data_IF_677861090246
#
_entry.id   IF_677861090246
#
_cell.length_a   1.000
_cell.length_b   1.000
_cell.length_c   1.000
_cell.angle_alpha   90.00
_cell.angle_beta   90.00
_cell.angle_gamma   90.00
#
_symmetry.space_group_name_H-M   'P 1'
#
loop_
_entity.id
_entity.type
_entity.pdbx_description
1 polymer ?
#
# COMPACT_ATOMS: atom_id res chain seq x y z
N UNK A 1 -19.88 75.71 18.52
CA UNK A 1 -20.98 74.10 18.12
C UNK A 1 -20.21 73.55 18.16
N UNK A 2 -19.42 72.32 19.10
CA UNK A 2 -18.46 71.59 18.69
C UNK A 2 -19.30 69.80 18.35
N UNK A 3 -19.39 69.29 17.58
CA UNK A 3 -20.29 68.12 17.07
C UNK A 3 -18.74 67.02 17.74
N UNK A 4 -18.91 66.12 18.61
CA UNK A 4 -17.80 65.25 19.44
C UNK A 4 -18.14 63.75 18.78
N UNK A 5 -16.87 63.61 18.13
CA UNK A 5 -17.00 62.53 16.98
C UNK A 5 -16.06 61.19 18.02
N UNK A 6 -17.08 60.74 18.08
CA UNK A 6 -16.89 59.26 19.09
C UNK A 6 -16.84 58.14 18.28
N UNK A 7 -15.02 58.21 18.03
CA UNK A 7 -14.25 56.65 17.88
C UNK A 7 -14.51 56.09 18.61
N UNK A 8 -15.43 54.70 17.88
CA UNK A 8 -15.59 53.35 18.55
C UNK A 8 -14.20 52.43 17.68
N UNK A 9 -13.77 52.21 18.64
CA UNK A 9 -12.55 51.27 19.12
C UNK A 9 -13.27 49.94 18.81
N UNK A 10 -13.15 49.35 17.75
CA UNK A 10 -13.94 47.87 17.82
C UNK A 10 -12.72 47.04 18.11
N UNK A 11 -12.13 46.43 19.18
CA UNK A 11 -11.69 45.19 19.90
C UNK A 11 -11.51 43.97 18.94
N UNK A 12 -10.98 43.96 17.47
CA UNK A 12 -11.27 42.64 17.04
C UNK A 12 -10.10 41.73 17.84
N UNK A 13 -11.12 40.80 18.85
CA UNK A 13 -10.36 39.45 19.32
C UNK A 13 -10.16 38.30 18.52
N UNK A 14 -8.84 38.49 17.77
CA UNK A 14 -8.34 37.32 17.12
C UNK A 14 -8.15 36.29 17.98
N UNK A 15 -9.58 35.50 18.18
CA UNK A 15 -9.21 33.81 18.79
C UNK A 15 -8.38 33.19 17.86
N UNK A 16 -7.27 33.09 17.98
CA UNK A 16 -6.14 32.89 17.79
C UNK A 16 -6.74 31.16 18.01
N UNK A 17 -7.61 30.35 17.38
CA UNK A 17 -7.39 28.80 17.74
C UNK A 17 -6.11 28.48 17.86
N UNK A 18 -5.28 28.26 19.13
CA UNK A 18 -4.36 27.57 19.00
C UNK A 18 -4.79 26.00 18.77
N UNK A 19 -4.33 25.29 17.58
CA UNK A 19 -4.74 24.01 16.86
C UNK A 19 -3.91 23.07 17.59
N UNK A 20 -4.07 22.67 18.24
CA UNK A 20 -4.01 22.03 19.76
C UNK A 20 -3.18 20.51 18.47
N UNK A 21 -2.34 19.95 18.71
CA UNK A 21 -1.67 19.32 18.17
C UNK A 21 -2.33 17.72 18.62
N UNK A 22 -2.80 17.15 17.73
CA UNK A 22 -3.13 15.94 18.79
C UNK A 22 -2.53 15.12 18.99
N UNK A 23 -2.64 14.50 20.85
CA UNK A 23 -1.60 13.53 21.15
C UNK A 23 -2.22 12.48 20.69
N UNK A 24 -1.28 11.31 20.67
CA UNK A 24 -1.71 10.33 20.20
C UNK A 24 -1.01 9.54 21.13
N UNK A 25 -0.84 7.91 22.03
CA UNK A 25 -0.82 6.82 22.06
C UNK A 25 1.08 6.55 21.43
N UNK A 26 2.29 6.66 22.12
CA UNK A 26 3.90 6.28 21.54
C UNK A 26 3.52 4.96 20.64
N UNK A 27 2.60 3.77 21.40
CA UNK A 27 2.36 2.56 20.77
C UNK A 27 0.53 2.48 21.15
N UNK A 28 0.18 1.67 19.95
CA UNK A 28 -1.13 0.84 20.39
C UNK A 28 -1.21 -0.63 19.15
N UNK A 29 -1.37 -1.20 20.11
CA UNK A 29 -1.75 -2.71 19.77
C UNK A 29 -3.19 -3.18 20.09
N UNK A 30 -3.29 -4.26 18.79
CA UNK A 30 -4.74 -4.61 18.94
C UNK A 30 -4.79 -5.85 18.09
N UNK A 31 -5.81 -6.66 17.75
CA UNK A 31 -5.89 -7.20 17.05
C UNK A 31 -7.24 -7.38 16.05
N UNK A 32 -7.29 -7.55 14.94
CA UNK A 32 -8.70 -7.61 13.79
C UNK A 32 -9.05 -8.69 12.94
N UNK A 33 -9.80 -8.79 12.04
CA UNK A 33 -9.97 -9.52 10.83
C UNK A 33 -10.42 -8.27 9.74
N UNK A 34 -9.66 -9.05 8.89
CA UNK A 34 -9.62 -8.56 7.38
C UNK A 34 -10.20 -9.48 6.35
N UNK A 35 -10.80 -8.80 5.24
CA UNK A 35 -10.89 -9.88 4.45
C UNK A 35 -10.66 -8.90 3.17
N UNK A 36 -10.09 -9.55 1.64
CA UNK A 36 -9.66 -9.65 0.96
C UNK A 36 -9.95 -10.14 -0.17
N UNK A 37 -10.42 -10.10 -1.54
CA UNK A 37 -10.72 -10.32 -2.88
C UNK A 37 -9.38 -10.09 -3.83
N UNK A 38 -8.72 -10.92 -4.25
CA UNK A 38 -7.51 -10.85 -4.71
C UNK A 38 -7.16 -11.61 -6.11
N UNK A 39 -7.38 -11.18 -7.00
CA UNK A 39 -6.61 -12.24 -8.21
C UNK A 39 -5.02 -12.96 -7.90
N UNK A 40 -5.70 -14.39 -8.49
CA UNK A 40 -4.40 -15.59 -8.46
C UNK A 40 -3.23 -14.60 -8.74
N UNK A 41 -3.31 -13.44 -9.89
CA UNK A 41 -2.04 -13.06 -10.41
C UNK A 41 -2.73 -11.37 -11.28
N UNK A 42 -1.79 -10.74 -11.52
CA UNK A 42 -2.01 -9.36 -12.56
C UNK A 42 -2.25 -10.11 -13.71
N UNK A 43 -3.62 -10.42 -14.12
CA UNK A 43 -3.67 -10.75 -15.80
C UNK A 43 -4.63 -12.40 -15.32
N UNK A 44 -4.93 -12.80 -13.66
CA UNK A 44 -5.92 -13.71 -13.75
C UNK A 44 -7.57 -13.62 -13.77
N UNK A 45 -8.22 -13.74 -14.05
CA UNK A 45 -9.36 -13.90 -14.11
C UNK A 45 -10.11 -14.54 -13.13
N UNK A 46 -8.85 -15.26 -12.37
CA UNK A 46 -9.63 -16.29 -10.95
C UNK A 46 -9.16 -15.83 -9.64
N UNK A 47 -10.26 -15.48 -9.20
CA UNK A 47 -9.86 -14.47 -7.96
C UNK A 47 -10.33 -15.56 -6.68
N UNK A 48 -9.82 -15.18 -5.59
CA UNK A 48 -10.04 -15.87 -4.73
C UNK A 48 -10.37 -15.01 -3.17
N UNK A 49 -11.23 -15.23 -2.56
CA UNK A 49 -11.29 -14.50 -1.06
C UNK A 49 -10.64 -14.98 0.35
N UNK A 50 -10.07 -14.44 0.71
CA UNK A 50 -9.40 -14.14 2.09
C UNK A 50 -9.89 -13.88 3.34
N UNK A 51 -9.71 -14.42 4.22
CA UNK A 51 -10.43 -14.03 5.52
C UNK A 51 -9.23 -14.11 6.78
N UNK A 52 -8.48 -13.27 7.25
CA UNK A 52 -7.18 -13.72 7.72
C UNK A 52 -7.29 -12.36 8.99
N UNK A 53 -6.86 -13.44 9.89
CA UNK A 53 -6.62 -12.23 11.17
C UNK A 53 -5.20 -11.06 11.16
N UNK A 54 -5.86 -9.57 11.52
CA UNK A 54 -5.00 -8.89 11.25
C UNK A 54 -4.33 -7.82 12.46
N UNK A 55 -2.87 -8.75 12.63
CA UNK A 55 -2.61 -7.69 13.67
C UNK A 55 -2.62 -6.13 13.48
N UNK A 56 -3.52 -5.48 14.74
CA UNK A 56 -3.15 -3.99 14.96
C UNK A 56 -1.70 -3.68 15.22
N UNK A 57 -0.84 -3.03 14.83
CA UNK A 57 0.34 -2.56 15.99
C UNK A 57 0.65 -0.81 15.08
N UNK A 58 1.14 0.15 15.81
CA UNK A 58 1.02 1.18 15.51
C UNK A 58 1.99 1.65 16.75
N UNK A 59 3.45 2.15 16.34
CA UNK A 59 4.44 2.65 16.72
C UNK A 59 4.72 3.91 16.17
N UNK A 60 4.83 4.79 16.71
CA UNK A 60 5.33 6.07 16.61
C UNK A 60 6.52 6.97 17.18
N UNK A 61 7.59 5.71 17.47
CA UNK A 61 8.68 6.15 17.58
C UNK A 61 9.93 6.64 16.36
N UNK A 62 11.13 7.67 16.82
CA UNK A 62 11.72 7.99 16.34
C UNK A 62 12.12 7.33 15.21
N UNK A 63 12.81 5.82 15.65
CA UNK A 63 13.88 5.28 14.87
C UNK A 63 13.10 3.97 14.02
N UNK A 64 12.04 3.34 14.40
CA UNK A 64 10.97 2.75 14.11
C UNK A 64 9.65 3.06 13.91
N UNK A 65 8.74 3.36 12.98
CA UNK A 65 7.48 3.76 12.46
C UNK A 65 6.66 2.44 11.80
N UNK A 66 5.90 1.75 12.59
CA UNK A 66 4.80 1.47 12.06
C UNK A 66 3.27 2.39 11.68
N UNK A 67 3.15 2.58 10.87
CA UNK A 67 2.02 3.29 10.77
C UNK A 67 1.35 2.72 9.64
N UNK A 68 -0.12 2.36 9.11
CA UNK A 68 -0.81 2.53 7.83
C UNK A 68 -0.16 1.36 7.10
N UNK A 69 -0.08 0.23 8.44
CA UNK A 69 0.43 -0.98 7.48
C UNK A 69 2.21 -1.19 6.97
N UNK A 70 3.02 0.17 7.03
CA UNK A 70 3.90 0.13 6.73
C UNK A 70 5.03 -0.17 7.81
N UNK A 71 6.41 -0.81 7.76
CA UNK A 71 7.33 -1.21 8.67
C UNK A 71 8.15 -0.01 8.10
N UNK A 72 8.29 1.02 8.29
CA UNK A 72 9.09 2.17 8.16
C UNK A 72 10.38 2.11 9.10
N UNK A 73 11.82 1.37 8.47
CA UNK A 73 13.11 1.28 9.17
C UNK A 73 13.70 2.67 8.79
N UNK A 74 13.38 3.46 9.58
CA UNK A 74 13.87 4.75 9.08
C UNK A 74 15.75 4.48 8.98
N UNK A 75 16.44 4.11 7.90
CA UNK A 75 17.81 4.40 7.91
C UNK A 75 18.21 5.71 7.26
N UNK A 76 17.80 7.01 6.63
CA UNK A 76 18.02 8.12 6.34
C UNK A 76 16.70 8.61 6.54
N UNK A 77 16.83 10.06 6.87
CA UNK A 77 15.32 10.95 6.54
C UNK A 77 15.96 12.43 6.70
N UNK A 78 15.75 13.19 5.51
CA UNK A 78 15.32 14.19 5.93
C UNK A 78 14.18 14.95 5.29
N UNK A 79 13.88 16.62 5.54
CA UNK A 79 12.61 17.29 5.20
C UNK A 79 11.96 16.67 3.78
N UNK A 80 12.57 16.00 2.80
CA UNK A 80 12.77 16.14 1.55
C UNK A 80 12.56 14.57 0.92
N UNK A 81 13.28 14.38 1.71
CA UNK A 81 13.95 12.81 1.26
C UNK A 81 14.06 11.66 2.40
N UNK A 82 13.10 10.35 2.39
CA UNK A 82 12.86 9.13 3.20
C UNK A 82 13.77 7.91 2.85
N UNK A 83 14.74 6.92 3.46
CA UNK A 83 14.83 5.86 2.79
C UNK A 83 14.87 5.06 3.53
N UNK A 84 14.09 3.89 3.04
CA UNK A 84 12.70 3.08 3.57
C UNK A 84 12.89 1.40 3.28
N UNK A 85 12.49 0.39 4.50
CA UNK A 85 11.68 -0.52 3.70
C UNK A 85 10.91 -1.14 3.37
N UNK A 86 10.88 -1.58 1.94
CA UNK A 86 9.45 -1.79 1.79
C UNK A 86 9.27 -3.20 1.53
N UNK A 87 7.94 -3.51 1.80
CA UNK A 87 7.23 -5.03 2.55
C UNK A 87 6.32 -5.43 1.80
N UNK A 88 6.32 -6.75 0.42
CA UNK A 88 4.85 -6.82 -0.11
C UNK A 88 4.87 -8.24 -0.05
N UNK A 89 3.61 -8.93 -0.07
CA UNK A 89 3.43 -10.39 -0.31
C UNK A 89 2.24 -10.65 -0.61
N UNK A 90 2.11 -11.93 -1.85
CA UNK A 90 1.26 -12.53 -2.37
C UNK A 90 0.39 -13.83 -1.78
N UNK A 91 -0.62 -13.85 -1.62
CA UNK A 91 -0.92 -15.27 -1.04
C UNK A 91 -0.78 -16.33 -2.17
N UNK A 92 -0.89 -17.39 -2.15
CA UNK A 92 -0.35 -18.69 -2.93
C UNK A 92 -1.66 -18.88 -4.25
N UNK A 93 -1.44 -19.08 -5.68
CA UNK A 93 -2.32 -19.13 -6.30
C UNK A 93 -2.41 -20.63 -6.58
N UNK A 94 -3.61 -21.39 -6.90
CA UNK A 94 -3.84 -22.66 -6.63
C UNK A 94 -4.73 -23.14 -7.42
N UNK A 95 -5.13 -24.28 -8.08
CA UNK A 95 -6.30 -25.15 -8.68
C UNK A 95 -6.70 -23.63 -9.92
N UNK A 96 -6.02 -22.83 -10.72
CA UNK A 96 -5.44 -22.13 -11.62
C UNK A 96 -6.28 -22.72 -12.73
N UNK A 97 -7.39 -22.66 -13.80
CA UNK A 97 -7.55 -22.89 -14.71
C UNK A 97 -6.85 -22.75 -16.09
N UNK A 98 -5.97 -21.74 -16.23
CA UNK A 98 -5.45 -21.12 -16.86
C UNK A 98 -3.53 -21.89 -16.98
N UNK A 99 -3.59 -22.39 -15.44
CA UNK A 99 -1.94 -23.18 -15.43
C UNK A 99 -2.32 -24.87 -14.83
N UNK A 100 -3.49 -25.19 -15.19
CA UNK A 100 -3.93 -26.72 -15.13
C UNK A 100 -2.86 -27.48 -15.85
N UNK A 101 -2.54 -28.61 -14.86
CA UNK A 101 -1.08 -29.45 -15.03
C UNK A 101 0.35 -28.65 -15.46
N UNK A 102 0.37 -27.18 -14.76
CA UNK A 102 1.16 -26.42 -14.61
C UNK A 102 1.32 -26.67 -13.19
N UNK A 103 2.80 -26.38 -12.54
CA UNK A 103 3.07 -26.14 -10.96
C UNK A 103 2.27 -25.11 -10.57
N UNK A 104 1.30 -24.78 -9.05
CA UNK A 104 0.92 -24.03 -8.36
C UNK A 104 1.79 -22.76 -8.32
N UNK A 105 1.21 -21.66 -7.91
CA UNK A 105 2.02 -20.65 -7.28
C UNK A 105 2.26 -20.62 -5.86
N UNK A 106 3.44 -20.53 -5.46
CA UNK A 106 3.81 -20.68 -4.13
C UNK A 106 3.43 -18.96 -3.44
N UNK A 107 2.86 -19.05 -2.23
CA UNK A 107 3.16 -17.55 -2.05
C UNK A 107 4.28 -16.40 -1.59
N UNK A 108 4.16 -15.14 -2.57
CA UNK A 108 5.62 -14.85 -2.61
C UNK A 108 5.68 -14.13 -1.26
N UNK A 109 6.94 -13.26 -0.63
CA UNK A 109 7.23 -12.47 -0.26
C UNK A 109 8.19 -11.43 -0.84
N UNK A 110 7.90 -10.27 -0.56
CA UNK A 110 8.76 -9.16 -1.55
C UNK A 110 9.42 -8.09 -0.23
N UNK A 111 10.71 -7.83 -0.54
CA UNK A 111 11.74 -6.72 0.72
C UNK A 111 12.67 -6.17 -0.45
N UNK A 112 12.67 -5.07 -0.07
CA UNK A 112 14.16 -4.19 -0.65
C UNK A 112 14.29 -2.75 -0.25
N UNK A 113 14.63 -2.16 -1.00
CA UNK A 113 14.45 -0.50 -0.33
C UNK A 113 13.71 0.32 -1.27
N UNK A 114 13.33 0.99 -0.11
CA UNK A 114 12.19 2.12 -0.96
C UNK A 114 13.16 3.45 -0.92
N UNK A 115 13.10 4.60 -1.68
CA UNK A 115 13.11 5.99 -2.01
C UNK A 115 11.98 6.71 -1.82
N UNK A 116 11.68 7.39 -1.05
CA UNK A 116 10.38 8.13 -0.90
C UNK A 116 11.13 9.65 -0.65
N UNK A 117 10.39 10.59 -1.77
CA UNK A 117 10.77 11.91 -2.20
C UNK A 117 9.78 12.87 -2.02
N UNK A 118 9.25 13.49 -0.73
CA UNK A 118 8.23 14.51 -0.66
C UNK A 118 8.20 15.49 -1.84
N UNK A 119 7.17 15.06 -2.87
CA UNK A 119 7.03 16.18 -3.24
C UNK A 119 6.40 17.96 -3.00
N UNK A 120 5.30 17.40 -1.76
CA UNK A 120 4.72 18.24 -1.31
C UNK A 120 4.46 17.71 0.05
N UNK A 121 4.20 18.85 1.07
CA UNK A 121 3.94 18.35 1.91
C UNK A 121 3.23 19.88 2.55
N UNK A 122 1.78 19.64 3.23
CA UNK A 122 1.24 20.69 3.84
C UNK A 122 1.93 20.84 5.16
N UNK A 123 2.05 22.45 5.47
CA UNK A 123 2.19 23.57 6.71
C UNK A 123 1.94 22.33 7.94
N UNK A 124 0.66 21.99 8.23
CA UNK A 124 -0.05 20.99 9.14
C UNK A 124 -0.08 19.85 8.93
N UNK A 125 0.83 19.23 8.03
CA UNK A 125 1.33 18.01 7.34
C UNK A 125 0.17 16.69 7.63
N UNK A 126 -0.86 17.31 7.25
CA UNK A 126 -2.35 16.30 7.08
C UNK A 126 -2.29 15.99 5.22
N UNK A 127 -2.00 16.95 3.94
CA UNK A 127 -1.72 16.20 3.21
C UNK A 127 0.08 16.26 2.72
N UNK A 128 0.15 14.79 2.18
CA UNK A 128 1.29 14.99 1.71
C UNK A 128 1.49 14.01 0.31
N UNK A 129 2.35 14.71 -0.79
CA UNK A 129 2.18 13.98 -1.98
C UNK A 129 3.81 13.19 -2.23
N UNK A 130 4.00 12.07 -2.49
CA UNK A 130 4.96 11.49 -2.49
C UNK A 130 5.46 11.28 -3.85
N UNK A 131 6.63 10.83 -4.06
CA UNK A 131 7.37 9.99 -5.06
C UNK A 131 7.72 8.89 -4.26
N UNK A 132 7.37 7.43 -4.41
CA UNK A 132 8.25 6.41 -4.21
C UNK A 132 8.77 5.23 -5.04
N UNK A 133 9.71 4.90 -4.72
CA UNK A 133 10.79 4.33 -5.97
C UNK A 133 11.07 2.50 -5.06
N UNK A 134 10.22 1.87 -4.71
CA UNK A 134 10.82 0.86 -3.97
C UNK A 134 11.12 -0.36 -5.20
N UNK A 135 12.44 -0.75 -4.85
CA UNK A 135 12.68 -1.88 -5.33
C UNK A 135 13.20 -2.96 -4.76
N UNK A 136 12.53 -4.43 -4.85
CA UNK A 136 11.95 -5.54 -3.80
C UNK A 136 12.74 -6.33 -5.20
N UNK A 137 13.25 -7.29 -4.33
CA UNK A 137 13.28 -9.38 -4.16
C UNK A 137 12.26 -9.49 -3.70
N UNK A 138 12.17 -10.42 -4.93
CA UNK A 138 11.04 -11.27 -4.46
C UNK A 138 11.55 -12.82 -4.23
N UNK A 139 10.91 -13.66 -3.15
CA UNK A 139 10.77 -15.38 -3.04
C UNK A 139 9.55 -15.74 -2.93
N UNK A 140 9.59 -16.73 -3.24
CA UNK A 140 8.39 -17.68 -3.47
C UNK A 140 9.12 -18.60 -2.33
N UNK A 141 7.64 -19.22 -1.47
CA UNK A 141 8.02 -20.20 -0.28
C UNK A 141 6.67 -20.92 0.28
N UNK A 142 6.96 -22.02 0.37
CA UNK A 142 6.02 -23.10 0.96
C UNK A 142 6.10 -23.66 2.15
N UNK A 143 6.80 -23.02 2.77
CA UNK A 143 7.61 -23.20 3.96
C UNK A 143 8.82 -24.14 4.25
N UNK A 144 8.63 -25.26 2.70
CA UNK A 144 9.68 -25.99 3.13
C UNK A 144 10.82 -26.11 2.33
N UNK A 145 10.91 -25.17 1.10
CA UNK A 145 11.53 -24.13 0.13
C UNK A 145 11.31 -23.10 0.10
N UNK A 146 12.71 -22.00 -0.32
CA UNK A 146 12.45 -21.12 -0.73
C UNK A 146 13.42 -20.51 -2.11
N UNK A 147 12.43 -20.25 -2.82
CA UNK A 147 13.15 -19.61 -4.36
C UNK A 147 13.10 -18.30 -4.42
N UNK A 148 14.10 -17.68 -4.93
CA UNK A 148 14.11 -16.35 -6.02
C UNK A 148 13.43 -16.18 -6.89
N UNK A 149 12.23 -16.17 -7.20
CA UNK A 149 11.35 -15.24 -8.31
C UNK A 149 11.85 -14.41 -9.28
N UNK A 150 12.65 -13.48 -8.41
CA UNK A 150 12.80 -11.96 -9.49
C UNK A 150 13.04 -10.96 -8.38
N UNK A 151 12.79 -9.79 -9.30
CA UNK A 151 12.97 -8.55 -8.54
C UNK A 151 11.91 -7.74 -9.21
N UNK A 152 11.33 -6.44 -8.68
CA UNK A 152 9.83 -5.79 -8.91
C UNK A 152 10.61 -4.45 -8.45
N UNK A 153 10.30 -3.63 -9.17
CA UNK A 153 10.72 -2.06 -9.87
C UNK A 153 8.74 -1.45 -9.87
N UNK A 154 8.45 -0.72 -8.81
CA UNK A 154 7.47 -0.11 -8.70
C UNK A 154 7.07 1.35 -8.14
N UNK A 155 7.74 2.15 -9.08
CA UNK A 155 7.66 3.51 -9.14
C UNK A 155 5.87 4.14 -8.63
N UNK A 156 6.08 4.83 -8.06
CA UNK A 156 4.30 5.44 -7.86
C UNK A 156 4.51 6.84 -7.05
N UNK A 157 3.49 7.38 -7.26
CA UNK A 157 2.89 8.50 -6.71
C UNK A 157 1.66 8.59 -5.70
N UNK A 158 1.94 8.72 -4.84
CA UNK A 158 1.33 8.57 -3.19
C UNK A 158 0.71 10.10 -3.00
N UNK A 159 -0.46 9.95 -2.48
CA UNK A 159 -1.31 11.32 -1.85
C UNK A 159 -1.72 10.63 -0.50
N UNK A 160 -1.59 10.90 0.48
CA UNK A 160 -1.98 11.12 1.64
C UNK A 160 -2.60 12.25 2.23
N UNK A 161 -3.68 12.26 2.70
CA UNK A 161 -5.03 13.22 3.38
C UNK A 161 -5.07 12.51 4.60
N UNK A 162 -4.41 13.25 5.45
CA UNK A 162 -5.50 12.92 6.90
C UNK A 162 -6.65 14.00 7.11
N UNK A 163 -7.59 13.43 8.04
CA UNK A 163 -8.96 14.77 8.89
C UNK A 163 -9.53 14.64 7.16
N UNK A 164 -9.46 13.53 6.12
CA UNK A 164 -10.28 13.77 4.81
C UNK A 164 -11.56 14.10 4.84
N UNK A 165 -11.95 14.94 3.94
CA UNK A 165 -13.46 15.56 3.63
C UNK A 165 -13.98 16.28 4.86
N UNK A 166 -12.98 16.95 5.70
CA UNK A 166 -13.17 17.67 6.58
C UNK A 166 -13.63 17.18 7.88
N UNK A 167 -13.75 15.84 7.71
CA UNK A 167 -13.94 14.96 9.26
C UNK A 167 -12.93 14.66 9.99
N UNK A 168 -12.63 14.53 11.39
CA UNK A 168 -12.01 14.36 12.49
C UNK A 168 -11.06 12.70 12.01
N UNK A 169 -10.29 12.13 11.69
CA UNK A 169 -10.17 10.86 11.97
C UNK A 169 -10.13 10.00 10.73
N UNK A 170 -10.66 10.46 9.76
CA UNK A 170 -10.91 10.16 8.09
C UNK A 170 -9.30 10.02 7.89
N UNK A 171 -8.43 9.04 7.25
CA UNK A 171 -7.57 8.93 6.37
C UNK A 171 -7.99 8.71 5.18
N UNK A 172 -7.48 9.35 4.01
CA UNK A 172 -7.69 8.75 2.46
C UNK A 172 -6.00 8.75 1.80
N UNK A 173 -5.56 7.66 1.33
CA UNK A 173 -4.49 7.42 0.78
C UNK A 173 -5.20 7.02 -0.73
N UNK A 174 -4.18 7.69 -1.27
CA UNK A 174 -4.69 7.83 -3.07
C UNK A 174 -3.51 7.15 -3.84
N UNK A 175 -2.67 6.32 -4.24
CA UNK A 175 -1.79 5.75 -5.10
C UNK A 175 -1.81 5.77 -6.49
N UNK A 176 -0.98 5.56 -7.53
CA UNK A 176 -1.03 5.74 -9.09
C UNK A 176 0.68 5.04 -9.22
N UNK A 177 0.54 3.85 -9.96
CA UNK A 177 2.20 4.06 -10.03
C UNK A 177 2.26 2.94 -11.56
N UNK A 178 3.68 2.73 -11.90
CA UNK A 178 4.02 1.70 -12.95
C UNK A 178 4.50 0.48 -11.97
N UNK A 179 4.22 -0.77 -13.09
CA UNK A 179 5.45 -1.77 -12.26
C UNK A 179 6.17 -2.29 -13.79
N UNK A 180 7.60 -2.69 -13.11
CA UNK A 180 8.94 -3.07 -13.77
C UNK A 180 8.84 -4.47 -13.05
N UNK A 181 9.31 -5.80 -14.01
CA UNK A 181 9.76 -6.84 -12.77
C UNK A 181 10.95 -7.51 -14.52
N UNK A 182 11.59 -8.25 -13.28
CA UNK A 182 12.31 -8.83 -14.10
C UNK A 182 12.30 -10.24 -15.50
N UNK A 183 12.98 -10.62 -15.65
CA UNK A 183 13.09 -11.82 -16.58
C UNK A 183 12.26 -12.96 -15.63
N UNK A 184 12.86 -13.61 -14.92
CA UNK A 184 12.42 -14.22 -13.67
C UNK A 184 11.61 -14.58 -13.31
N UNK A 185 11.51 -12.97 -12.87
CA UNK A 185 9.42 -13.05 -11.97
C UNK A 185 8.81 -13.02 -13.41
N UNK A 186 9.06 -12.39 -14.35
CA UNK A 186 8.01 -12.67 -15.52
C UNK A 186 8.17 -14.39 -15.82
N UNK A 187 9.08 -15.12 -15.82
CA UNK A 187 8.61 -16.68 -15.90
C UNK A 187 7.94 -17.19 -15.05
N UNK A 188 8.10 -16.98 -13.70
CA UNK A 188 7.38 -17.72 -12.61
C UNK A 188 6.07 -17.71 -12.62
N UNK A 189 5.73 -16.23 -13.02
CA UNK A 189 4.08 -16.08 -13.55
C UNK A 189 3.51 -16.39 -14.99
N UNK A 190 4.33 -16.18 -16.04
CA UNK A 190 3.76 -15.66 -16.69
C UNK A 190 4.34 -16.73 -18.20
N UNK A 191 5.09 -17.44 -17.99
CA UNK A 191 5.71 -18.84 -18.99
C UNK A 191 5.36 -19.65 -19.21
N UNK A 192 4.99 -20.76 -19.97
CA UNK A 192 4.72 -21.46 -20.33
C UNK A 192 5.89 -22.63 -21.22
N UNK A 193 6.78 -23.45 -20.17
CA UNK A 193 7.59 -24.01 -21.01
C UNK A 193 6.77 -24.91 -21.52
N UNK A 194 7.64 -25.48 -22.72
CA UNK A 194 7.19 -26.48 -23.77
C UNK A 194 6.58 -27.75 -23.27
N UNK A 195 7.05 -28.22 -22.63
CA UNK A 195 6.36 -29.37 -21.16
C UNK A 195 4.92 -29.08 -21.13
N UNK A 196 4.31 -28.05 -20.62
CA UNK A 196 3.18 -27.77 -20.58
C UNK A 196 2.57 -27.24 -21.71
N UNK A 197 2.86 -27.32 -23.02
CA UNK A 197 2.17 -26.53 -23.83
C UNK A 197 0.84 -27.44 -24.16
N UNK A 198 -0.11 -26.90 -24.81
CA UNK A 198 -0.89 -27.08 -25.06
C UNK A 198 -1.72 -26.55 -26.70
N UNK A 199 -2.31 -26.94 -27.54
CA UNK A 199 -3.46 -26.50 -28.70
C UNK A 199 -3.96 -25.01 -27.94
N UNK A 200 -4.53 -24.87 -26.82
CA UNK A 200 -5.34 -23.63 -26.12
C UNK A 200 -4.54 -23.33 -25.35
N UNK A 201 -2.91 -23.56 -25.08
CA UNK A 201 -1.92 -23.06 -24.33
C UNK A 201 -0.73 -22.92 -24.68
N UNK A 202 -0.35 -22.63 -25.64
CA UNK A 202 1.29 -22.58 -26.69
C UNK A 202 1.95 -22.18 -25.62
N UNK A 203 3.03 -22.57 -25.97
CA UNK A 203 4.70 -22.23 -24.73
C UNK A 203 4.93 -20.86 -25.40
N UNK A 204 5.26 -20.16 -23.97
CA UNK A 204 5.72 -18.59 -24.20
C UNK A 204 6.79 -18.78 -22.82
N UNK A 205 7.45 -17.38 -23.61
CA UNK A 205 8.29 -17.02 -22.76
C UNK A 205 8.33 -15.02 -22.91
N UNK A 206 8.32 -15.24 -21.20
CA UNK A 206 8.12 -13.24 -21.02
C UNK A 206 9.82 -13.23 -20.61
N UNK A 207 9.96 -11.53 -21.24
CA UNK A 207 10.98 -10.65 -21.24
C UNK A 207 11.08 -10.21 -19.61
N UNK A 208 12.05 -9.50 -19.75
CA UNK A 208 11.70 -8.32 -18.65
C UNK A 208 11.10 -6.97 -18.78
N UNK A 209 11.34 -6.50 -18.22
CA UNK A 209 10.40 -4.88 -18.28
C UNK A 209 9.36 -4.45 -17.76
N UNK A 210 8.54 -3.37 -18.57
CA UNK A 210 7.09 -2.82 -18.28
C UNK A 210 6.75 -3.95 -18.05
N UNK A 211 5.30 -4.24 -16.75
CA UNK A 211 4.58 -5.51 -16.27
C UNK A 211 3.61 -4.52 -15.99
N UNK A 212 2.65 -3.30 -16.35
CA UNK A 212 1.62 -2.76 -15.88
C UNK A 212 1.67 -1.86 -15.36
N UNK A 213 0.59 -1.15 -15.25
CA UNK A 213 -0.45 0.12 -13.63
C UNK A 213 -0.77 -0.30 -13.23
N UNK A 214 -0.92 0.09 -12.10
CA UNK A 214 -1.73 0.42 -10.92
C UNK A 214 -2.13 1.35 -10.59
N UNK A 215 -3.48 1.44 -9.90
CA UNK A 215 -4.12 2.70 -9.22
C UNK A 215 -4.92 1.82 -7.97
N UNK A 216 -4.83 2.58 -6.56
CA UNK A 216 -5.09 2.30 -5.40
C UNK A 216 -5.93 3.47 -4.47
N UNK A 217 -6.61 3.35 -3.90
CA UNK A 217 -7.66 4.00 -3.27
C UNK A 217 -7.77 3.31 -1.98
N UNK A 218 -7.24 3.94 -0.66
CA UNK A 218 -7.73 3.39 0.81
C UNK A 218 -8.40 4.45 1.52
N UNK A 219 -9.03 4.01 2.41
CA UNK A 219 -9.97 4.80 3.40
C UNK A 219 -9.54 4.15 4.43
N UNK A 220 -9.33 4.68 5.68
CA UNK A 220 -9.70 4.51 7.19
C UNK A 220 -9.88 5.54 8.48
N UNK A 221 -10.73 5.01 9.55
CA UNK A 221 -10.47 5.98 10.45
C UNK A 221 -10.68 5.19 11.44
N UNK A 222 -9.62 5.74 12.66
CA UNK A 222 -9.38 5.50 14.05
C UNK A 222 -10.59 5.99 15.06
N UNK A 223 -11.12 5.06 15.66
CA UNK A 223 -12.07 5.39 16.65
C UNK A 223 -11.52 5.19 18.12
N UNK A 224 -12.04 5.37 19.24
CA UNK A 224 -11.17 5.15 21.01
C UNK A 224 -10.44 3.88 20.60
N UNK A 225 -11.16 2.77 20.16
CA UNK A 225 -11.38 1.43 20.74
C UNK A 225 -11.13 0.68 19.25
N UNK A 226 -11.44 0.93 18.71
CA UNK A 226 -11.42 0.41 17.26
C UNK A 226 -10.81 1.25 15.75
N UNK A 227 -10.37 0.75 15.26
CA UNK A 227 -9.88 0.58 13.61
C UNK A 227 -11.11 -0.34 12.60
N UNK A 228 -11.29 0.90 11.64
CA UNK A 228 -11.85 0.26 10.29
C UNK A 228 -10.99 0.98 9.44
N UNK A 229 -10.84 0.27 8.04
CA UNK A 229 -10.46 0.59 6.91
C UNK A 229 -10.97 -0.34 5.93
N UNK A 230 -11.22 0.04 4.47
CA UNK A 230 -11.20 -0.80 3.00
C UNK A 230 -10.00 -0.20 2.06
N UNK A 231 -10.06 -0.94 1.00
CA UNK A 231 -9.66 -0.25 -0.31
C UNK A 231 -9.65 -1.18 -1.35
N UNK A 232 -9.72 -0.25 -2.53
CA UNK A 232 -9.76 -0.93 -4.01
C UNK A 232 -8.48 -0.82 -4.90
N UNK A 233 -7.91 -1.38 -5.49
CA UNK A 233 -7.33 -1.43 -6.39
C UNK A 233 -7.75 -1.87 -7.90
N UNK A 234 -7.40 -1.21 -8.54
CA UNK A 234 -7.31 -1.53 -10.11
C UNK A 234 -5.88 -1.53 -10.59
N UNK A 235 -5.67 -2.79 -11.16
CA UNK A 235 -4.50 -3.07 -11.98
C UNK A 235 -4.39 -3.40 -13.33
N UNK A 236 -3.39 -3.04 -14.30
CA UNK A 236 -3.77 -3.33 -16.04
C UNK A 236 -2.75 -4.01 -16.26
N UNK A 237 -2.40 -4.71 -17.16
CA UNK A 237 -1.22 -5.31 -17.93
C UNK A 237 -1.52 -5.28 -19.51
N UNK A 238 -2.00 -4.15 -19.84
CA UNK A 238 -1.93 -3.94 -20.70
C UNK A 238 -0.77 -2.93 -21.61
N UNK A 239 0.25 -3.52 -22.86
CA UNK A 239 1.32 -2.92 -22.67
C UNK A 239 2.64 -3.83 -21.77
N UNK A 240 2.01 -4.54 -21.07
CA UNK A 240 3.16 -5.72 -20.55
C UNK A 240 3.97 -6.34 -20.96
N UNK A 241 5.02 -6.81 -21.22
CA UNK A 241 5.90 -7.83 -21.65
C UNK A 241 5.76 -9.17 -22.07
N UNK A 242 5.04 -9.28 -21.12
CA UNK A 242 3.92 -10.51 -20.75
C UNK A 242 2.38 -10.45 -21.40
N UNK A 243 1.85 -9.62 -21.94
CA UNK A 243 0.13 -9.32 -22.36
C UNK A 243 -0.23 -10.67 -23.24
N UNK A 244 0.88 -10.95 -24.22
CA UNK A 244 0.56 -12.07 -24.87
C UNK A 244 0.95 -13.14 -24.57
N UNK A 245 0.92 -13.51 -23.08
CA UNK A 245 0.67 -14.70 -22.56
C UNK A 245 -0.66 -15.38 -22.21
N UNK A 246 -0.77 -16.49 -22.63
CA UNK A 246 -1.70 -17.82 -22.50
C UNK A 246 -2.28 -17.63 -21.25
N UNK A 247 -1.60 -17.33 -19.96
CA UNK A 247 -1.82 -17.20 -18.74
C UNK A 247 -2.44 -16.13 -18.21
N UNK A 248 -2.22 -15.01 -19.09
CA UNK A 248 -3.01 -13.76 -18.80
C UNK A 248 -4.92 -13.52 -19.63
N UNK A 249 -5.52 -14.38 -18.80
CA UNK A 249 -7.41 -13.85 -19.14
C UNK A 249 -7.98 -13.14 -19.08
N UNK A 250 -7.09 -11.97 -18.48
CA UNK A 250 -8.05 -10.44 -18.29
C UNK A 250 -6.77 -8.97 -18.66
N UNK A 251 -6.83 -8.15 -18.62
CA UNK A 251 -6.14 -7.22 -18.88
C UNK A 251 -6.20 -6.13 -17.88
N UNK A 252 -7.50 -6.54 -17.03
CA UNK A 252 -7.51 -5.57 -15.85
C UNK A 252 -7.92 -6.45 -14.64
N UNK A 253 -7.55 -6.31 -13.60
CA UNK A 253 -7.96 -6.94 -12.51
C UNK A 253 -8.19 -5.72 -11.25
N UNK A 254 -9.20 -5.90 -10.69
CA UNK A 254 -9.65 -5.47 -9.27
C UNK A 254 -9.62 -6.01 -7.84
N UNK A 255 -8.85 -5.52 -7.00
CA UNK A 255 -8.43 -6.12 -5.75
C UNK A 255 -9.13 -5.26 -5.07
N UNK A 256 -9.79 -5.43 -3.94
CA UNK A 256 -10.95 -4.85 -2.67
C UNK A 256 -10.51 -5.50 -1.28
N UNK A 257 -10.37 -4.79 -0.48
CA UNK A 257 -10.21 -5.87 1.08
C UNK A 257 -10.67 -4.27 2.03
N UNK A 258 -11.30 -5.20 3.39
CA UNK A 258 -11.86 -4.32 4.43
C UNK A 258 -11.16 -5.06 5.54
N UNK A 259 -11.10 -4.12 6.50
CA UNK A 259 -10.97 -4.70 7.77
C UNK A 259 -11.45 -4.22 9.37
N UNK A 260 -11.52 -4.57 10.25
CA UNK A 260 -11.67 -3.98 11.37
C UNK A 260 -10.76 -4.63 12.70
N UNK A 261 -10.25 -3.52 13.25
CA UNK A 261 -9.17 -3.98 14.62
C UNK A 261 -9.75 -3.50 15.71
N UNK A 262 -9.80 -4.41 16.60
CA UNK A 262 -10.21 -3.22 18.44
C UNK A 262 -8.58 -3.70 18.73
N UNK A 263 -8.47 -2.50 19.39
CA UNK A 263 -7.51 -1.44 20.08
C UNK A 263 -7.21 -2.07 21.63
N UNK A 264 -6.55 -2.71 22.21
CA UNK A 264 -6.90 -3.02 23.90
C UNK A 264 -6.03 -2.59 24.32
N UNK A 265 -4.55 -2.38 23.68
CA UNK A 265 -3.32 -1.64 24.51
C UNK A 265 -2.95 -0.55 24.17
N UNK A 266 -2.55 -0.01 24.98
CA UNK A 266 -1.97 1.60 24.12
C UNK A 266 -1.27 2.16 25.18
N UNK A 267 0.18 2.84 24.62
CA UNK A 267 1.08 3.45 25.87
C UNK A 267 0.29 4.61 26.31
N UNK A 268 0.76 4.74 27.63
CA UNK A 268 0.54 6.04 28.55
C UNK A 268 1.00 6.97 28.01
N UNK A 269 2.29 7.13 27.49
CA UNK A 269 3.30 7.84 27.16
C UNK A 269 2.63 8.56 25.85
N UNK A 270 2.27 10.05 26.33
CA UNK A 270 1.47 10.80 24.76
C UNK A 270 2.78 11.22 23.77
N UNK A 271 2.97 11.28 22.03
CA UNK A 271 3.73 11.62 21.29
C UNK A 271 2.49 12.70 21.03
N UNK A 272 3.07 14.12 20.23
CA UNK A 272 2.64 14.54 19.19
C UNK A 272 2.24 13.79 17.79
N UNK A 273 0.80 13.64 17.34
CA UNK A 273 0.80 12.66 16.33
C UNK A 273 1.21 13.30 15.15
N UNK A 274 2.55 12.82 14.98
CA UNK A 274 3.71 12.74 13.94
C UNK A 274 3.39 13.05 12.22
N UNK A 275 2.73 13.76 11.90
CA UNK A 275 3.60 15.37 11.45
C UNK A 275 4.52 15.14 10.50
#
# INVERSE_FOLDING_TARGET
>A
MLTRLQTCLLLVCFCASLARAEQLPLWEAGVGIGAATIPHYRGSNKYQTWILPVPYLVYRGDLVKVEDRRLHGRFFKTDKVEFDLSLYGSPPAKDNDARRGMPDLDPTFEFGPSLDIFLFRSPDKKRTLELRLPARKVIASDFSRVEQVGWIFQPSLNLDLKNALEHPGWNLGLQAGLVYTDRRYNRYFYAVDPIFATADRPAFSAGGGYAGTGVLAAISKRFPGFWVGGFAKWDSVVGAVFEDSPLVKTRHNFTTGFGIAWIFGASTQMVEATR
#
